data_IF_239345079517
#
_entry.id   IF_239345079517
#
_cell.length_a   1.000
_cell.length_b   1.000
_cell.length_c   1.000
_cell.angle_alpha   90.00
_cell.angle_beta   90.00
_cell.angle_gamma   90.00
#
_symmetry.space_group_name_H-M   'P 1'
#
loop_
_entity.id
_entity.type
_entity.pdbx_description
1 polymer ?
#
# COMPACT_ATOMS: atom_id res chain seq x y z
N UNK A 1 25.49 -8.61 17.18
CA UNK A 1 24.79 -9.84 18.04
C UNK A 1 23.64 -9.57 18.17
N UNK A 2 22.92 -10.63 17.77
CA UNK A 2 21.09 -11.02 18.09
C UNK A 2 21.64 -11.45 19.97
N UNK A 3 20.62 -11.15 20.58
CA UNK A 3 20.26 -11.89 21.80
C UNK A 3 19.91 -12.93 21.84
N UNK A 4 20.69 -13.87 22.39
CA UNK A 4 20.46 -15.53 22.57
C UNK A 4 18.60 -15.33 23.13
N UNK A 5 17.77 -15.34 22.06
CA UNK A 5 16.21 -15.56 22.85
C UNK A 5 16.08 -16.96 23.30
N UNK A 6 15.15 -17.36 24.63
CA UNK A 6 14.88 -18.91 24.57
C UNK A 6 13.38 -19.06 24.62
N UNK A 7 13.15 -19.94 24.36
CA UNK A 7 11.51 -20.26 24.30
C UNK A 7 10.45 -19.78 25.05
N UNK A 8 10.94 -19.66 26.33
CA UNK A 8 10.33 -19.16 27.30
C UNK A 8 10.17 -17.42 26.94
N UNK A 9 11.21 -16.34 26.51
CA UNK A 9 11.16 -15.21 26.70
C UNK A 9 10.43 -15.36 25.06
N UNK A 10 10.75 -15.90 24.05
CA UNK A 10 9.59 -15.52 22.90
C UNK A 10 8.54 -16.02 23.79
N UNK A 11 7.68 -16.85 24.21
CA UNK A 11 6.30 -16.88 24.31
C UNK A 11 5.91 -16.02 25.51
N UNK A 12 6.95 -15.40 26.40
CA UNK A 12 6.20 -14.46 27.04
C UNK A 12 6.25 -12.86 26.29
N UNK A 13 7.08 -12.86 25.54
CA UNK A 13 7.34 -11.82 23.96
C UNK A 13 5.75 -12.03 23.38
N UNK A 14 4.90 -12.87 22.94
CA UNK A 14 4.04 -13.11 22.14
C UNK A 14 2.48 -13.30 22.81
N UNK A 15 2.88 -13.42 23.96
CA UNK A 15 1.24 -13.07 25.13
C UNK A 15 1.49 -11.99 25.54
N UNK A 16 2.51 -10.92 25.65
CA UNK A 16 2.91 -9.84 26.11
C UNK A 16 2.12 -8.99 24.98
N UNK A 17 2.11 -9.44 23.70
CA UNK A 17 1.86 -8.51 22.78
C UNK A 17 0.31 -8.34 22.10
N UNK A 18 -0.88 -8.77 23.30
CA UNK A 18 -2.10 -8.97 23.74
C UNK A 18 -2.34 -8.67 24.86
N UNK A 19 -1.24 -7.67 25.48
CA UNK A 19 -1.96 -7.84 27.02
C UNK A 19 -2.89 -6.54 27.01
N UNK A 20 -2.73 -5.70 26.20
CA UNK A 20 -3.80 -4.61 26.01
C UNK A 20 -4.74 -4.73 25.61
N UNK A 21 -5.40 -6.29 24.95
CA UNK A 21 -6.15 -6.06 24.40
C UNK A 21 -6.18 -6.05 22.55
N UNK A 22 -7.23 -5.86 21.52
CA UNK A 22 -6.75 -5.88 20.67
C UNK A 22 -7.57 -4.71 20.06
N UNK A 23 -7.02 -3.99 19.39
CA UNK A 23 -7.43 -2.79 18.39
C UNK A 23 -8.61 -3.25 17.45
N UNK A 24 -9.39 -2.30 17.36
CA UNK A 24 -10.58 -1.84 16.56
C UNK A 24 -10.57 -1.16 15.47
N UNK A 25 -11.93 -0.72 14.74
CA UNK A 25 -11.77 0.29 13.36
C UNK A 25 -11.48 1.74 13.85
N UNK A 26 -12.11 1.53 15.63
CA UNK A 26 -12.20 3.29 16.25
C UNK A 26 -10.66 3.17 16.40
N UNK A 27 -9.52 2.50 17.01
CA UNK A 27 -8.53 2.52 17.10
C UNK A 27 -7.38 2.95 16.05
N UNK A 28 -8.24 2.60 14.71
CA UNK A 28 -7.40 3.44 13.45
C UNK A 28 -7.04 5.04 13.90
N UNK A 29 -5.56 5.01 13.38
CA UNK A 29 -4.82 6.31 13.44
C UNK A 29 -5.30 7.26 12.20
N UNK A 30 -5.92 8.30 12.48
CA UNK A 30 -6.19 9.19 11.70
C UNK A 30 -5.71 9.70 10.72
N UNK A 31 -5.96 9.73 8.84
CA UNK A 31 -5.46 9.27 8.15
C UNK A 31 -4.02 11.16 8.36
N UNK A 32 -4.40 11.88 8.91
CA UNK A 32 -3.54 12.89 8.25
C UNK A 32 -2.86 12.95 9.59
N UNK A 33 -2.36 11.57 9.85
CA UNK A 33 -1.33 11.17 11.29
C UNK A 33 0.02 10.94 10.93
N UNK A 34 -0.38 10.06 10.06
CA UNK A 34 0.69 9.57 9.00
C UNK A 34 1.78 11.01 8.12
N UNK A 35 3.07 10.31 7.93
CA UNK A 35 3.62 11.09 6.84
C UNK A 35 3.41 11.37 5.75
N UNK A 36 3.45 12.40 5.74
CA UNK A 36 3.35 13.28 4.01
C UNK A 36 1.70 12.78 3.69
N UNK A 37 1.07 12.40 4.78
CA UNK A 37 -0.91 12.52 3.90
C UNK A 37 -1.19 13.74 2.76
N UNK A 38 -1.33 14.88 3.82
CA UNK A 38 -1.71 15.51 2.92
C UNK A 38 -0.94 16.11 1.69
N UNK A 39 0.47 16.08 1.74
CA UNK A 39 1.42 15.87 0.65
C UNK A 39 0.97 14.72 -0.60
N UNK A 40 0.97 13.57 -0.34
CA UNK A 40 0.23 12.77 -1.31
C UNK A 40 -0.90 12.91 -1.68
N UNK A 41 -2.53 12.83 -0.69
CA UNK A 41 -3.94 13.93 -1.32
C UNK A 41 -3.30 14.68 -2.01
N UNK A 42 -2.54 15.88 -1.58
CA UNK A 42 -2.33 17.57 -3.00
C UNK A 42 -2.26 17.02 -3.66
N UNK A 43 -1.30 15.86 -4.21
CA UNK A 43 -0.33 15.38 -5.11
C UNK A 43 -1.46 14.62 -6.57
N UNK A 44 -2.42 13.51 -5.40
CA UNK A 44 -3.45 13.13 -6.26
C UNK A 44 -4.65 14.10 -6.51
N UNK A 45 -4.93 14.67 -5.92
CA UNK A 45 -6.21 15.76 -6.32
C UNK A 45 -5.82 16.74 -7.33
N UNK A 46 -4.49 17.14 -7.39
CA UNK A 46 -3.51 17.78 -8.43
C UNK A 46 -3.52 16.92 -9.94
N UNK A 47 -3.17 15.70 -10.15
CA UNK A 47 -3.53 14.65 -10.75
C UNK A 47 -4.74 14.59 -11.36
N UNK A 48 -6.27 14.28 -10.84
CA UNK A 48 -7.14 14.34 -10.92
C UNK A 48 -7.75 15.41 -11.35
N UNK A 49 -7.61 16.60 -10.99
CA UNK A 49 -8.01 17.67 -11.86
C UNK A 49 -7.18 18.35 -13.06
N UNK A 50 -5.85 17.77 -13.00
CA UNK A 50 -5.30 17.60 -14.58
C UNK A 50 -5.35 16.45 -15.46
N UNK A 51 -6.47 15.98 -15.24
CA UNK A 51 -6.62 14.61 -15.80
C UNK A 51 -5.00 13.81 -16.30
N UNK A 52 -4.39 13.69 -15.24
CA UNK A 52 -2.93 12.84 -15.38
C UNK A 52 -3.32 11.22 -15.38
N UNK A 53 -2.59 10.58 -16.39
CA UNK A 53 -2.57 9.14 -16.27
C UNK A 53 -1.95 8.71 -14.80
N UNK A 54 -2.93 8.35 -14.12
CA UNK A 54 -2.48 7.22 -12.74
C UNK A 54 -2.57 6.27 -12.76
N UNK A 55 -1.47 5.30 -12.42
CA UNK A 55 -1.35 3.96 -12.48
C UNK A 55 -1.20 3.77 -11.11
N UNK A 56 -1.71 2.86 -10.58
CA UNK A 56 -1.54 1.98 -9.27
C UNK A 56 -0.60 0.50 -9.46
N UNK A 57 0.16 0.37 -8.47
CA UNK A 57 0.78 -0.32 -8.40
C UNK A 57 1.12 -1.19 -7.26
N UNK A 58 0.18 -2.40 -7.31
CA UNK A 58 0.26 -2.98 -6.15
C UNK A 58 1.07 -3.98 -5.82
N UNK A 59 1.29 -5.33 -4.65
CA UNK A 59 2.17 -6.42 -4.55
C UNK A 59 1.23 -7.49 -5.37
N UNK A 60 2.03 -9.09 -5.40
CA UNK A 60 0.44 -10.13 -5.43
C UNK A 60 0.51 -10.93 -4.13
N UNK A 61 0.62 -10.59 -2.88
CA UNK A 61 -0.29 -10.85 -2.28
C UNK A 61 -1.34 -10.91 -1.61
N UNK A 62 -2.04 -10.90 -0.68
CA UNK A 62 -3.47 -10.41 -0.31
C UNK A 62 -3.40 -9.16 0.24
N UNK A 63 -2.75 -8.67 0.58
CA UNK A 63 -2.51 -7.40 1.26
C UNK A 63 -2.79 -6.36 -0.02
N UNK A 64 -2.01 -6.65 -1.01
CA UNK A 64 -1.60 -6.01 -2.19
C UNK A 64 -2.79 -5.88 -3.08
N UNK A 65 -3.27 -7.17 -3.46
CA UNK A 65 -4.64 -7.09 -4.54
C UNK A 65 -6.15 -6.32 -3.59
N UNK A 66 -6.08 -6.48 -2.36
CA UNK A 66 -6.73 -5.96 -1.86
C UNK A 66 -6.53 -4.19 -1.64
N UNK A 67 -5.57 -3.96 -2.04
CA UNK A 67 -5.11 -2.51 -1.67
C UNK A 67 -5.25 -2.13 -2.80
N UNK A 68 -4.99 -2.35 -3.79
CA UNK A 68 -5.26 -2.18 -5.25
C UNK A 68 -6.97 -2.33 -5.66
N UNK A 69 -7.06 -3.10 -5.69
CA UNK A 69 -8.92 -3.60 -5.73
C UNK A 69 -9.64 -2.27 -5.05
N UNK A 70 -9.09 -1.85 -3.73
CA UNK A 70 -9.86 -0.47 -3.04
C UNK A 70 -9.54 0.72 -3.68
N UNK A 71 -8.03 0.68 -4.36
CA UNK A 71 -7.85 1.88 -5.24
C UNK A 71 -8.61 2.28 -6.34
N UNK A 72 -8.75 0.92 -6.96
CA UNK A 72 -9.65 0.88 -8.07
C UNK A 72 -10.67 1.18 -8.10
N UNK A 73 -11.74 0.61 -7.12
CA UNK A 73 -13.28 0.82 -6.81
C UNK A 73 -13.37 2.49 -6.21
N UNK A 74 -12.48 2.92 -5.84
CA UNK A 74 -12.34 4.42 -5.17
C UNK A 74 -12.40 5.38 -6.46
N UNK A 75 -11.27 5.23 -7.04
CA UNK A 75 -11.29 5.71 -8.24
C UNK A 75 -12.43 5.65 -9.55
N UNK A 76 -13.17 4.26 -9.43
CA UNK A 76 -14.37 4.25 -10.14
C UNK A 76 -15.35 4.90 -9.65
N UNK A 77 -16.00 5.18 -8.10
CA UNK A 77 -16.34 5.93 -7.94
C UNK A 77 -16.64 7.67 -8.34
N UNK A 78 -15.83 7.97 -8.21
CA UNK A 78 -15.59 8.92 -8.90
C UNK A 78 -15.57 9.10 -10.10
N UNK A 79 -15.84 8.55 -10.99
CA UNK A 79 -15.46 8.31 -12.39
C UNK A 79 -14.10 8.33 -13.14
N UNK A 80 -12.81 8.78 -12.81
CA UNK A 80 -11.69 8.40 -12.72
C UNK A 80 -11.08 7.32 -13.45
N UNK A 81 -10.87 7.75 -14.85
CA UNK A 81 -9.91 5.81 -15.21
C UNK A 81 -8.28 6.03 -14.92
N UNK A 82 -7.92 5.04 -14.30
CA UNK A 82 -7.19 4.19 -13.63
C UNK A 82 -6.23 3.18 -14.55
N UNK A 83 -4.46 3.16 -14.38
CA UNK A 83 -3.91 1.76 -14.78
C UNK A 83 -3.68 1.03 -13.38
N UNK A 84 -3.23 -0.16 -13.56
CA UNK A 84 -3.26 -0.91 -12.43
C UNK A 84 -2.38 -2.69 -13.21
N UNK A 85 -1.11 -2.83 -11.59
CA UNK A 85 -0.33 -3.13 -11.86
C UNK A 85 0.10 -4.33 -10.93
N UNK A 86 -0.49 -5.70 -10.68
CA UNK A 86 0.20 -6.19 -10.18
C UNK A 86 0.88 -6.97 -10.59
N UNK A 87 2.13 -7.31 -9.75
CA UNK A 87 3.33 -8.09 -10.38
C UNK A 87 3.39 -9.43 -10.52
N UNK A 88 4.13 -10.23 -11.18
CA UNK A 88 4.31 -11.47 -11.18
C UNK A 88 5.84 -11.58 -10.12
N UNK A 89 5.49 -12.04 -8.83
CA UNK A 89 6.81 -12.36 -7.94
C UNK A 89 7.88 -13.20 -8.86
N UNK A 90 7.46 -14.18 -9.57
CA UNK A 90 8.73 -14.79 -9.93
C UNK A 90 9.74 -13.97 -11.61
N UNK A 91 8.73 -13.27 -12.12
CA UNK A 91 9.06 -12.82 -13.57
C UNK A 91 9.61 -11.40 -13.37
N UNK A 92 8.61 -10.53 -11.89
CA UNK A 92 8.77 -8.86 -12.20
C UNK A 92 9.41 -8.14 -11.08
N UNK A 93 9.04 -9.48 -9.99
CA UNK A 93 9.67 -9.48 -8.43
C UNK A 93 8.60 -9.01 -7.45
N UNK A 94 9.02 -7.75 -6.07
CA UNK A 94 8.09 -7.46 -5.65
C UNK A 94 7.62 -6.15 -5.76
N UNK A 95 6.35 -5.34 -6.11
CA UNK A 95 6.00 -4.08 -5.92
C UNK A 95 6.37 -3.51 -7.16
N UNK A 96 7.12 -2.33 -6.91
CA UNK A 96 7.47 -1.02 -7.84
C UNK A 96 8.79 -1.96 -8.29
N UNK A 97 9.54 -2.62 -9.14
CA UNK A 97 10.33 -2.80 -9.79
C UNK A 97 11.02 -2.85 -11.04
N UNK A 98 11.85 -2.07 -11.16
CA UNK A 98 12.63 -1.93 -12.53
C UNK A 98 12.34 -3.31 -13.93
N UNK A 99 11.24 -4.27 -13.75
CA UNK A 99 10.47 -5.15 -14.92
C UNK A 99 9.35 -4.46 -15.21
N UNK A 100 8.64 -3.67 -13.90
CA UNK A 100 7.71 -3.07 -14.34
C UNK A 100 7.14 -2.26 -15.20
N UNK A 101 8.74 -0.94 -14.71
CA UNK A 101 8.58 0.36 -15.37
C UNK A 101 8.33 -0.07 -16.83
N UNK A 102 8.94 -0.63 -17.75
CA UNK A 102 8.63 -1.09 -18.90
C UNK A 102 7.05 -0.95 -19.33
N UNK A 103 6.18 -1.34 -18.14
CA UNK A 103 4.61 -1.32 -18.59
C UNK A 103 3.87 0.25 -17.93
N UNK A 104 4.71 0.89 -17.65
CA UNK A 104 4.04 2.40 -17.04
C UNK A 104 4.19 3.67 -17.89
N UNK A 105 4.42 3.22 -19.42
CA UNK A 105 4.45 4.11 -20.45
C UNK A 105 3.36 4.89 -20.51
N UNK A 106 3.80 6.28 -19.90
CA UNK A 106 2.82 7.59 -20.26
C UNK A 106 2.31 7.36 -18.81
N UNK A 107 2.40 6.97 -17.73
CA UNK A 107 2.14 7.44 -16.50
C UNK A 107 2.85 9.12 -16.15
N UNK A 108 1.80 9.10 -15.44
CA UNK A 108 1.97 10.92 -15.02
C UNK A 108 2.41 10.93 -13.42
N UNK A 109 1.31 9.62 -12.56
CA UNK A 109 1.72 9.55 -11.50
C UNK A 109 1.36 8.25 -10.98
N UNK A 110 2.35 7.62 -10.49
CA UNK A 110 2.53 5.82 -9.86
C UNK A 110 1.96 6.25 -8.21
N UNK A 111 0.94 5.13 -8.18
CA UNK A 111 0.64 4.88 -6.71
C UNK A 111 1.15 3.62 -6.27
N UNK A 112 2.13 3.53 -5.54
CA UNK A 112 2.39 2.23 -4.80
C UNK A 112 1.39 1.74 -3.73
N UNK A 113 1.07 0.82 -4.00
CA UNK A 113 0.04 0.10 -2.60
C UNK A 113 0.92 -1.52 -2.47
N UNK A 114 0.39 -1.93 -1.00
CA UNK A 114 0.90 -2.78 -0.67
C UNK A 114 -0.51 -3.82 -0.01
#
# INVERSE_FOLDING_TARGET
>A
MYKNVTFKTLEKILNDRFKEGFLSLKDLPQPSSFKDMDKATKRIVQAIKNKEKISIIGDYDVDGVVSTTLMKLFFEEINYPIEWIIPNRFKDGYGLSANIIPRMVGTDLAITVD
#
